data_IF_350140552333
#
_entry.id   IF_350140552333
#
_cell.length_a   1.000
_cell.length_b   1.000
_cell.length_c   1.000
_cell.angle_alpha   90.00
_cell.angle_beta   90.00
_cell.angle_gamma   90.00
#
_symmetry.space_group_name_H-M   'P 1'
#
loop_
_entity.id
_entity.type
_entity.pdbx_description
1 polymer ?
#
# COMPACT_ATOMS: atom_id res chain seq x y z
N UNK A 1 -5.84 2.10 10.06
CA UNK A 1 -6.34 2.79 9.07
C UNK A 1 -7.99 3.39 10.24
N UNK A 2 -7.91 4.51 10.32
CA UNK A 2 -8.95 5.48 10.90
C UNK A 2 -10.16 5.02 10.17
N UNK A 3 -11.65 5.22 10.87
CA UNK A 3 -12.86 5.38 10.86
C UNK A 3 -13.48 6.54 10.02
N UNK A 4 -12.74 7.50 9.11
CA UNK A 4 -13.37 7.92 8.41
C UNK A 4 -13.58 7.84 7.24
N UNK A 5 -14.76 7.90 6.53
CA UNK A 5 -15.89 6.95 5.40
C UNK A 5 -15.06 8.40 4.44
N UNK A 6 -15.02 8.11 2.87
CA UNK A 6 -14.54 8.77 1.67
C UNK A 6 -15.19 10.39 1.73
N UNK A 7 -16.65 10.09 2.11
CA UNK A 7 -16.90 11.24 2.25
C UNK A 7 -16.74 12.53 3.18
N UNK A 8 -16.35 12.23 4.44
CA UNK A 8 -15.80 12.96 5.53
C UNK A 8 -14.51 13.28 5.19
N UNK A 9 -13.73 12.52 4.30
CA UNK A 9 -12.16 13.16 3.65
C UNK A 9 -12.58 13.93 2.56
N UNK A 10 -13.27 13.66 1.79
CA UNK A 10 -14.02 14.92 0.79
C UNK A 10 -14.04 16.45 1.75
N UNK A 11 -15.24 16.07 2.41
CA UNK A 11 -15.92 17.50 3.28
C UNK A 11 -14.33 17.98 3.70
N UNK A 12 -13.97 17.12 4.16
CA UNK A 12 -12.33 18.23 5.44
C UNK A 12 -11.59 18.69 4.16
N UNK A 13 -11.75 18.37 2.93
CA UNK A 13 -10.38 18.51 2.24
C UNK A 13 -11.39 19.85 1.31
N UNK A 14 -12.36 19.52 1.12
CA UNK A 14 -13.13 21.57 0.87
C UNK A 14 -13.14 22.56 1.74
N UNK A 15 -13.09 22.04 2.89
CA UNK A 15 -13.15 22.96 4.08
C UNK A 15 -11.80 23.52 4.35
N UNK A 16 -10.68 22.78 4.15
CA UNK A 16 -9.62 23.34 4.30
C UNK A 16 -9.24 24.12 3.06
N UNK A 17 -9.47 23.54 1.76
CA UNK A 17 -9.26 24.62 -0.15
C UNK A 17 -9.88 25.14 -0.49
N UNK A 18 -11.61 25.82 0.17
CA UNK A 18 -12.12 26.44 -0.47
C UNK A 18 -12.85 27.13 0.94
N UNK A 19 -12.62 26.87 2.10
CA UNK A 19 -13.37 27.51 3.68
C UNK A 19 -12.29 28.08 4.12
N UNK A 20 -11.06 27.40 3.89
CA UNK A 20 -9.10 28.39 4.50
C UNK A 20 -9.77 28.13 5.52
N UNK A 21 -10.05 27.02 6.42
CA UNK A 21 -10.21 26.26 7.84
C UNK A 21 -8.80 26.04 7.53
N UNK A 22 -8.08 26.20 9.31
CA UNK A 22 -6.91 25.66 9.71
C UNK A 22 -7.02 24.24 9.60
N UNK A 23 -5.86 23.77 9.49
CA UNK A 23 -5.58 22.27 9.54
C UNK A 23 -5.61 21.44 11.59
N UNK A 24 -5.00 22.35 12.35
CA UNK A 24 -5.62 22.72 13.48
C UNK A 24 -6.67 22.34 14.08
N UNK A 25 -8.10 23.50 13.21
CA UNK A 25 -9.44 23.17 13.66
C UNK A 25 -10.08 22.08 12.93
N UNK A 26 -9.73 21.30 12.26
CA UNK A 26 -10.12 20.39 11.63
C UNK A 26 -9.72 19.36 11.79
N UNK A 27 -8.27 18.97 12.83
CA UNK A 27 -7.63 18.25 13.19
C UNK A 27 -8.39 18.29 14.60
N UNK A 28 -8.72 19.00 15.56
CA UNK A 28 -10.03 19.17 16.64
C UNK A 28 -11.32 19.07 16.66
N UNK A 29 -11.81 19.09 15.52
CA UNK A 29 -13.44 19.00 14.82
C UNK A 29 -13.36 17.74 14.64
N UNK A 30 -12.43 16.95 14.12
CA UNK A 30 -12.74 15.88 13.30
C UNK A 30 -11.88 14.82 14.40
N UNK A 31 -11.43 14.99 15.45
CA UNK A 31 -10.59 14.14 16.62
C UNK A 31 -9.43 13.66 16.16
N UNK A 32 -9.08 14.00 14.13
CA UNK A 32 -7.66 13.64 13.76
C UNK A 32 -6.19 13.82 14.35
N UNK A 33 -5.16 12.87 14.07
CA UNK A 33 -3.69 13.52 14.24
C UNK A 33 -3.72 14.69 13.41
N UNK A 34 -2.79 15.63 13.42
CA UNK A 34 -2.18 16.56 12.64
C UNK A 34 -1.90 16.19 11.44
N UNK A 35 -0.50 15.54 11.76
CA UNK A 35 0.33 15.10 10.89
C UNK A 35 -0.04 14.09 9.73
N UNK A 36 -1.13 13.15 10.12
CA UNK A 36 -2.34 12.49 9.78
C UNK A 36 -2.98 13.15 8.43
N UNK A 37 -3.88 14.56 8.67
CA UNK A 37 -4.33 14.89 8.07
C UNK A 37 -3.89 15.33 7.47
N UNK A 38 -2.70 16.32 7.95
CA UNK A 38 -1.88 17.27 6.99
C UNK A 38 -1.41 16.74 5.49
N UNK A 39 -1.08 15.32 5.98
CA UNK A 39 -0.58 14.34 5.00
C UNK A 39 -1.37 13.84 3.97
N UNK A 40 -2.74 13.28 4.53
CA UNK A 40 -3.71 13.32 3.57
C UNK A 40 -4.28 14.76 2.72
N UNK A 41 -4.29 15.80 3.36
CA UNK A 41 -4.94 16.79 2.47
C UNK A 41 -3.64 17.23 1.24
N UNK A 42 -2.05 17.17 1.60
CA UNK A 42 -1.12 17.29 1.04
C UNK A 42 -1.54 16.27 -0.48
N UNK A 43 -1.62 14.93 -0.58
CA UNK A 43 -2.54 13.65 -1.29
C UNK A 43 -3.14 14.44 -1.85
N UNK A 44 -4.10 14.56 -1.18
CA UNK A 44 -5.66 14.64 -2.24
C UNK A 44 -5.18 16.05 -3.14
N UNK A 45 -4.87 16.90 -2.81
CA UNK A 45 -4.09 17.95 -3.20
C UNK A 45 -3.14 18.00 -4.32
N UNK A 46 -2.39 17.21 -4.19
CA UNK A 46 -1.27 16.41 -5.27
C UNK A 46 -1.72 15.64 -6.70
N UNK A 47 -3.03 15.00 -6.27
CA UNK A 47 -3.38 13.80 -6.77
C UNK A 47 -4.54 13.96 -7.24
N UNK A 48 -5.08 15.09 -6.90
CA UNK A 48 -7.01 14.76 -6.98
C UNK A 48 -7.91 13.93 -5.64
N UNK A 49 -9.12 14.44 -5.81
CA UNK A 49 -10.06 13.52 -4.97
C UNK A 49 -9.79 11.71 -5.82
N UNK A 50 -9.46 11.80 -6.72
CA UNK A 50 -9.83 10.32 -7.06
C UNK A 50 -8.91 9.43 -6.54
N UNK A 51 -8.00 10.12 -6.02
CA UNK A 51 -6.63 9.04 -5.04
C UNK A 51 -7.55 8.32 -3.37
N UNK A 52 -8.82 8.91 -3.23
CA UNK A 52 -9.53 8.54 -2.31
C UNK A 52 -10.38 7.14 -3.16
N UNK A 53 -10.22 6.86 -4.30
CA UNK A 53 -11.44 6.15 -4.95
C UNK A 53 -10.62 5.08 -5.53
N UNK A 54 -9.35 5.56 -5.94
CA UNK A 54 -8.45 4.22 -6.85
C UNK A 54 -7.74 3.52 -5.86
N UNK A 55 -8.86 2.15 -6.03
CA UNK A 55 -8.00 0.81 -5.44
C UNK A 55 -6.66 0.67 -6.52
N UNK A 56 -5.93 0.22 -5.63
CA UNK A 56 -4.67 -0.37 -6.21
C UNK A 56 -4.84 -1.79 -6.37
N UNK A 57 -5.41 -2.00 -7.61
CA UNK A 57 -6.13 -3.50 -8.43
C UNK A 57 -4.74 -3.22 -9.16
N UNK A 58 -4.32 -2.80 -9.82
CA UNK A 58 -3.29 -3.45 -10.24
C UNK A 58 -1.63 -3.83 -9.89
N UNK A 59 -1.32 -3.11 -8.72
CA UNK A 59 -0.30 -3.32 -7.48
C UNK A 59 -0.72 -4.83 -6.99
N UNK A 60 -2.09 -4.70 -6.83
CA UNK A 60 -2.54 -6.31 -5.59
C UNK A 60 -2.36 -7.40 -6.84
N UNK A 61 -2.60 -7.56 -7.89
CA UNK A 61 -2.51 -8.40 -8.88
C UNK A 61 -0.95 -8.78 -9.48
N UNK A 62 -0.12 -7.52 -9.62
CA UNK A 62 1.46 -7.83 -9.49
C UNK A 62 2.16 -8.36 -8.54
N UNK A 63 1.55 -7.63 -7.42
CA UNK A 63 2.34 -8.47 -5.88
C UNK A 63 1.90 -10.12 -6.08
N UNK A 64 0.24 -10.47 -6.80
CA UNK A 64 0.03 -12.13 -6.42
C UNK A 64 0.87 -12.88 -7.61
N UNK A 65 0.94 -12.30 -8.75
CA UNK A 65 2.10 -12.87 -9.57
C UNK A 65 3.37 -12.87 -9.33
N UNK A 66 4.23 -11.88 -8.73
CA UNK A 66 5.17 -11.94 -8.11
C UNK A 66 5.52 -13.39 -6.45
N UNK A 67 4.32 -13.34 -5.84
CA UNK A 67 4.59 -14.51 -5.16
C UNK A 67 4.63 -15.75 -5.79
N UNK A 68 3.40 -15.67 -6.45
CA UNK A 68 3.35 -17.46 -7.72
C UNK A 68 4.55 -17.55 -7.96
N UNK A 69 5.00 -16.37 -8.61
CA UNK A 69 6.56 -17.19 -9.28
C UNK A 69 7.34 -17.12 -8.06
N UNK A 70 7.99 -16.43 -7.35
CA UNK A 70 9.01 -16.42 -6.01
C UNK A 70 8.41 -18.34 -5.62
N UNK A 71 7.17 -18.74 -4.96
CA UNK A 71 7.15 -19.60 -5.25
C UNK A 71 7.28 -20.66 -5.97
N UNK A 72 7.29 -21.03 -6.95
CA UNK A 72 7.62 -21.95 -7.91
C UNK A 72 9.25 -21.65 -8.04
N UNK A 73 10.03 -20.19 -8.19
CA UNK A 73 11.21 -20.55 -8.21
C UNK A 73 12.01 -21.35 -6.83
N UNK A 74 11.06 -21.37 -5.83
CA UNK A 74 11.79 -21.76 -4.34
C UNK A 74 11.30 -23.55 -4.55
N UNK A 75 10.55 -23.86 -5.22
CA UNK A 75 10.32 -25.23 -5.63
C UNK A 75 11.41 -25.53 -6.26
N UNK A 76 11.50 -25.05 -7.26
CA UNK A 76 13.07 -25.07 -8.59
C UNK A 76 14.31 -25.30 -7.55
N UNK A 77 14.35 -24.16 -7.23
CA UNK A 77 15.68 -24.65 -6.31
C UNK A 77 16.08 -25.34 -5.39
N UNK A 78 14.64 -26.12 -4.85
CA UNK A 78 15.20 -27.18 -3.76
C UNK A 78 15.16 -28.66 -4.57
N UNK A 79 14.49 -29.07 -5.85
CA UNK A 79 15.11 -29.35 -6.66
C UNK A 79 16.28 -29.64 -7.35
N UNK A 80 16.70 -28.11 -7.62
CA UNK A 80 18.18 -28.32 -8.32
C UNK A 80 19.53 -28.68 -6.75
N UNK A 81 18.83 -28.01 -5.59
CA UNK A 81 19.68 -28.31 -4.98
C UNK A 81 20.02 -29.91 -4.25
N UNK A 82 18.82 -30.65 -4.18
CA UNK A 82 19.12 -32.25 -4.08
C UNK A 82 19.50 -33.04 -5.23
N UNK A 83 18.82 -32.72 -6.59
CA UNK A 83 19.99 -33.15 -7.27
C UNK A 83 21.54 -33.12 -7.84
N UNK A 84 21.81 -31.52 -7.04
CA UNK A 84 23.72 -31.28 -6.71
C UNK A 84 24.12 -32.56 -5.84
N UNK A 85 23.38 -32.56 -5.01
CA UNK A 85 23.29 -33.10 -3.84
C UNK A 85 23.55 -34.84 -4.29
N UNK A 86 22.56 -35.48 -4.90
CA UNK A 86 22.74 -36.71 -5.40
C UNK A 86 24.10 -36.65 -6.45
N UNK A 87 24.04 -36.67 -7.46
CA UNK A 87 25.47 -35.82 -7.49
C UNK A 87 26.86 -36.17 -7.28
N UNK A 88 26.54 -35.41 -6.33
CA UNK A 88 28.02 -35.43 -5.17
C UNK A 88 27.93 -36.53 -4.19
N UNK A 89 26.90 -37.70 -4.45
CA UNK A 89 27.18 -38.49 -3.41
C UNK A 89 27.77 -39.77 -4.31
N UNK A 90 27.45 -39.62 -6.14
CA UNK A 90 27.23 -40.62 -6.71
C UNK A 90 28.97 -40.24 -6.88
N UNK A 91 29.61 -39.30 -7.42
CA UNK A 91 30.70 -38.73 -7.63
C UNK A 91 32.21 -39.06 -6.47
N UNK A 92 31.87 -39.86 -4.80
CA UNK A 92 32.27 -40.27 -4.33
C UNK A 92 32.41 -41.55 -3.95
N UNK A 93 31.65 -42.23 -4.40
CA UNK A 93 31.37 -43.89 -5.09
C UNK A 93 33.31 -44.44 -5.91
#
# INVERSE_FOLDING_TARGET
>A
MSKFNKEQKIEIYHKWKDENISISQLAKAYRMNLANLDYMLRLIDMHGIEILTTKNQSYSKEIQQLKEENLRLRIVNEYVKKLSALDQEDQKK
#
